data_IF_978107941529
#
_entry.id   IF_978107941529
#
_cell.length_a   1.000
_cell.length_b   1.000
_cell.length_c   1.000
_cell.angle_alpha   90.00
_cell.angle_beta   90.00
_cell.angle_gamma   90.00
#
_symmetry.space_group_name_H-M   'P 1'
#
loop_
_entity.id
_entity.type
_entity.pdbx_description
1 polymer ?
#
# COMPACT_ATOMS: atom_id res chain seq x y z
N UNK A 1 20.76 7.31 18.99
CA UNK A 1 20.65 5.87 19.03
C UNK A 1 20.10 5.92 19.88
N UNK A 2 18.41 5.41 19.91
CA UNK A 2 17.85 5.08 21.37
C UNK A 2 18.14 3.67 22.39
N UNK A 3 18.72 3.71 23.08
CA UNK A 3 19.13 2.80 24.17
C UNK A 3 17.98 1.89 24.57
N UNK A 4 17.77 0.44 24.52
CA UNK A 4 16.43 -0.13 25.40
C UNK A 4 16.90 0.35 26.85
N UNK A 5 15.75 0.09 27.34
CA UNK A 5 15.37 0.15 28.99
C UNK A 5 15.83 -0.81 29.45
N UNK A 6 16.33 -0.42 30.56
CA UNK A 6 17.16 -1.15 31.56
C UNK A 6 16.40 -2.41 31.49
N UNK A 7 16.45 -3.77 31.36
CA UNK A 7 15.47 -5.10 31.64
C UNK A 7 15.08 -5.56 30.98
N UNK A 8 14.71 -4.67 29.33
CA UNK A 8 14.67 -5.22 28.22
C UNK A 8 15.36 -6.97 27.66
N UNK A 9 14.24 -7.90 27.91
CA UNK A 9 14.71 -8.99 27.06
C UNK A 9 13.94 -8.90 25.67
N UNK A 10 14.97 -9.45 24.80
CA UNK A 10 14.29 -9.48 23.34
C UNK A 10 13.30 -10.59 23.36
N UNK A 11 12.24 -10.27 22.97
CA UNK A 11 11.67 -11.78 22.44
C UNK A 11 11.97 -12.73 22.04
N UNK A 12 11.98 -13.74 22.57
CA UNK A 12 12.76 -14.63 21.92
C UNK A 12 11.70 -15.16 19.92
N UNK A 13 12.34 -15.35 18.97
CA UNK A 13 11.34 -15.02 17.57
C UNK A 13 11.97 -16.60 17.49
N UNK A 14 11.13 -17.83 17.18
CA UNK A 14 11.77 -18.90 17.25
C UNK A 14 12.14 -18.86 15.43
N UNK A 15 13.14 -19.74 15.33
CA UNK A 15 13.91 -19.38 13.81
C UNK A 15 12.96 -19.82 12.76
N UNK A 16 11.71 -20.46 13.07
CA UNK A 16 10.76 -20.46 12.37
C UNK A 16 10.06 -19.52 11.63
N UNK A 17 10.24 -18.50 12.34
CA UNK A 17 9.71 -17.00 11.97
C UNK A 17 10.29 -15.98 11.31
N UNK A 18 11.84 -16.88 11.23
CA UNK A 18 12.67 -15.75 11.16
C UNK A 18 12.89 -15.50 9.27
N UNK A 19 12.23 -14.89 8.97
CA UNK A 19 12.45 -14.11 7.41
C UNK A 19 13.86 -14.04 6.57
N UNK A 20 14.50 -14.39 5.69
CA UNK A 20 15.56 -14.20 5.17
C UNK A 20 15.64 -12.93 4.70
N UNK A 21 16.56 -11.85 4.90
CA UNK A 21 16.42 -10.88 4.44
C UNK A 21 16.53 -10.56 2.71
N UNK A 22 15.76 -10.00 2.32
CA UNK A 22 15.63 -9.64 0.32
C UNK A 22 17.31 -9.17 0.53
N UNK A 23 17.50 -9.68 -0.48
CA UNK A 23 18.50 -8.47 -1.25
C UNK A 23 18.84 -7.32 -1.84
N UNK A 24 19.97 -6.13 -1.47
CA UNK A 24 19.53 -5.08 -1.90
C UNK A 24 19.18 -5.49 -3.16
N UNK A 25 19.52 -6.45 -4.49
CA UNK A 25 19.16 -6.21 -5.97
C UNK A 25 17.63 -6.70 -5.73
N UNK A 26 17.29 -7.38 -5.37
CA UNK A 26 15.40 -8.09 -5.49
C UNK A 26 14.70 -6.82 -4.50
N UNK A 27 15.16 -5.24 -3.70
CA UNK A 27 15.06 -4.21 -3.14
C UNK A 27 14.19 -3.44 -3.91
N UNK A 28 15.79 -3.43 -4.93
CA UNK A 28 15.39 -2.27 -5.73
C UNK A 28 14.65 -2.86 -7.18
N UNK A 29 14.96 -4.23 -7.78
CA UNK A 29 13.81 -4.77 -8.30
C UNK A 29 12.36 -4.27 -7.88
N UNK A 30 12.03 -4.91 -6.76
CA UNK A 30 10.70 -4.83 -6.16
C UNK A 30 10.13 -3.23 -6.09
N UNK A 31 10.67 -2.14 -5.63
CA UNK A 31 10.79 -0.92 -5.79
C UNK A 31 10.69 -0.44 -7.23
N UNK A 32 11.08 -0.78 -8.09
CA UNK A 32 11.57 -0.11 -9.49
C UNK A 32 9.69 -0.96 -10.42
N UNK A 33 9.34 -2.28 -10.11
CA UNK A 33 8.16 -2.43 -10.33
C UNK A 33 7.13 -1.90 -9.99
N UNK A 34 7.26 -1.79 -8.40
CA UNK A 34 5.79 -0.57 -7.92
C UNK A 34 5.84 0.41 -8.79
N UNK A 35 7.04 1.34 -8.34
CA UNK A 35 7.17 2.15 -9.64
C UNK A 35 6.57 2.57 -10.84
N UNK A 36 6.98 1.48 -11.94
CA UNK A 36 5.95 1.15 -13.07
C UNK A 36 4.72 1.22 -12.93
N UNK A 37 3.77 -0.04 -11.79
CA UNK A 37 2.68 0.20 -11.40
C UNK A 37 2.36 1.37 -11.03
N UNK A 38 2.63 2.24 -10.72
CA UNK A 38 2.50 3.65 -10.19
C UNK A 38 2.19 4.68 -11.25
N UNK A 39 3.43 4.27 -12.14
CA UNK A 39 3.26 5.50 -13.35
C UNK A 39 2.01 4.97 -14.27
N UNK A 40 1.20 4.11 -14.34
CA UNK A 40 0.41 3.55 -14.91
C UNK A 40 -0.78 4.22 -14.09
N UNK A 41 -1.41 3.94 -12.92
CA UNK A 41 -2.44 3.99 -12.17
C UNK A 41 -2.49 5.60 -11.52
N UNK A 42 -1.27 6.39 -11.84
CA UNK A 42 -1.25 8.14 -11.81
C UNK A 42 -2.42 9.09 -11.67
N UNK A 43 -2.53 8.93 -13.13
CA UNK A 43 -3.53 9.85 -14.07
C UNK A 43 -4.85 10.03 -13.53
N UNK A 44 -5.40 8.42 -13.27
CA UNK A 44 -6.55 7.90 -13.17
C UNK A 44 -6.74 8.16 -11.38
N UNK A 45 -5.13 7.93 -10.61
CA UNK A 45 -5.97 8.67 -9.31
C UNK A 45 -6.04 10.12 -9.32
N UNK A 46 -4.90 11.14 -10.00
CA UNK A 46 -5.07 12.48 -9.90
C UNK A 46 -6.80 12.87 -10.05
N UNK A 47 -7.35 12.23 -11.19
CA UNK A 47 -8.75 12.54 -11.49
C UNK A 47 -9.60 12.21 -10.10
N UNK A 48 -9.13 11.29 -10.16
CA UNK A 48 -10.41 10.69 -8.43
C UNK A 48 -10.06 11.49 -7.64
N UNK A 49 -9.13 11.51 -7.38
CA UNK A 49 -8.85 12.32 -6.19
C UNK A 49 -9.27 14.08 -5.81
N UNK A 50 -8.96 14.63 -7.58
CA UNK A 50 -9.65 15.83 -7.67
C UNK A 50 -10.94 15.78 -7.63
N UNK A 51 -11.73 14.70 -8.65
CA UNK A 51 -13.45 14.51 -8.07
C UNK A 51 -14.25 14.42 -6.66
N UNK A 52 -13.51 13.31 -6.14
CA UNK A 52 -13.74 12.99 -4.71
C UNK A 52 -13.32 13.46 -3.35
N UNK A 53 -11.98 14.09 -3.89
CA UNK A 53 -11.50 14.75 -2.26
C UNK A 53 -12.06 15.70 -1.35
N UNK A 54 -13.42 15.93 -1.81
CA UNK A 54 -14.58 17.34 -1.17
C UNK A 54 -14.58 16.14 -0.14
N UNK A 55 -15.70 15.28 -0.58
CA UNK A 55 -16.72 14.06 -0.30
C UNK A 55 -16.34 12.89 0.56
N UNK A 56 -15.06 12.42 -0.06
CA UNK A 56 -14.30 11.19 -0.06
C UNK A 56 -13.26 11.19 1.06
N UNK A 57 -12.37 12.08 1.56
CA UNK A 57 -11.27 12.69 2.10
C UNK A 57 -11.24 11.37 2.81
N UNK A 58 -9.95 11.12 2.86
CA UNK A 58 -9.39 10.15 4.00
C UNK A 58 -9.93 8.52 3.52
N UNK A 59 -10.38 8.66 2.42
CA UNK A 59 -11.49 7.27 2.03
C UNK A 59 -9.97 6.47 1.27
N UNK A 60 -10.32 5.57 0.81
CA UNK A 60 -9.30 4.41 0.63
C UNK A 60 -9.89 4.28 -1.55
N UNK A 61 -8.90 3.96 -1.91
CA UNK A 61 -9.43 4.33 -3.92
C UNK A 61 -8.31 2.80 -4.11
N UNK A 62 -9.33 1.78 -4.66
CA UNK A 62 -7.88 0.57 -5.47
C UNK A 62 -8.35 1.04 -6.99
N UNK A 63 -6.97 0.96 -7.61
CA UNK A 63 -7.37 0.97 -8.99
C UNK A 63 -7.00 -0.05 -9.35
N UNK A 64 -7.19 -0.67 -11.04
CA UNK A 64 -6.95 -1.93 -11.86
C UNK A 64 -6.28 -1.16 -12.75
N UNK A 65 -4.45 -0.91 -12.50
CA UNK A 65 -3.46 -0.47 -13.83
C UNK A 65 -4.00 -0.63 -15.29
N UNK A 66 -4.78 -1.96 -15.79
CA UNK A 66 -4.94 -2.21 -17.08
C UNK A 66 -6.21 -1.83 -17.24
N UNK A 67 -6.92 -1.71 -17.16
CA UNK A 67 -9.03 -1.37 -17.05
C UNK A 67 -8.83 0.12 -16.89
N UNK A 68 -8.13 0.74 -15.83
CA UNK A 68 -8.25 1.81 -15.46
C UNK A 68 -9.93 1.69 -14.50
N UNK A 69 -10.24 0.69 -14.37
CA UNK A 69 -11.51 0.78 -13.24
C UNK A 69 -11.22 1.32 -11.96
N UNK A 70 -11.97 2.06 -10.91
CA UNK A 70 -11.86 2.27 -9.22
C UNK A 70 -12.99 1.99 -8.77
N UNK A 71 -12.61 1.45 -7.56
CA UNK A 71 -13.56 1.69 -6.22
C UNK A 71 -12.84 1.99 -5.10
N UNK A 72 -14.24 2.64 -4.50
CA UNK A 72 -13.72 3.95 -3.26
C UNK A 72 -13.74 3.21 -2.19
N UNK A 73 -13.77 3.06 -0.78
CA UNK A 73 -14.25 2.50 0.58
C UNK A 73 -13.52 3.40 1.46
N UNK A 74 -14.45 3.57 2.34
CA UNK A 74 -14.06 4.04 3.58
C UNK A 74 -13.39 3.35 4.64
N UNK A 75 -13.42 2.32 4.64
CA UNK A 75 -12.62 1.37 5.32
C UNK A 75 -11.61 0.42 4.81
N UNK A 76 -10.19 0.57 5.30
CA UNK A 76 -8.97 -0.38 4.34
C UNK A 76 -9.25 -1.68 4.26
N UNK A 77 -9.69 -2.80 5.19
CA UNK A 77 -9.62 -3.48 5.27
C UNK A 77 -11.08 -4.34 4.28
N UNK A 78 -12.29 -3.15 4.25
CA UNK A 78 -13.31 -3.64 3.59
C UNK A 78 -12.21 -3.62 1.74
N UNK A 79 -11.52 -2.36 1.35
CA UNK A 79 -11.19 -2.66 0.20
C UNK A 79 -10.42 -3.24 -0.41
N UNK A 80 -9.63 -3.78 0.93
CA UNK A 80 -8.60 -5.06 1.13
C UNK A 80 -9.20 -6.28 0.76
N UNK A 81 -10.41 -6.57 1.04
CA UNK A 81 -11.07 -7.89 1.12
C UNK A 81 -11.96 -7.83 -0.43
N UNK A 82 -12.45 -6.55 -0.61
CA UNK A 82 -12.93 -6.50 -2.50
C UNK A 82 -12.14 -7.01 -3.34
N UNK A 83 -10.96 -5.81 -3.45
CA UNK A 83 -9.38 -6.32 -3.72
C UNK A 83 -9.19 -8.12 -4.20
N UNK A 84 -9.01 -8.74 -2.83
CA UNK A 84 -8.80 -10.29 -2.85
C UNK A 84 -10.15 -10.89 -3.67
N UNK A 85 -10.95 -10.86 -3.31
CA UNK A 85 -12.37 -11.50 -4.04
C UNK A 85 -12.40 -11.36 -5.50
N UNK A 86 -12.25 -9.72 -6.07
CA UNK A 86 -12.41 -9.42 -7.18
C UNK A 86 -11.13 -10.01 -8.43
N UNK A 87 -10.38 -10.09 -7.32
CA UNK A 87 -8.67 -10.14 -8.72
C UNK A 87 -7.80 -10.63 -7.62
N UNK A 88 -7.32 -11.90 -7.12
CA UNK A 88 -6.63 -12.59 -6.22
C UNK A 88 -5.26 -12.76 -6.59
N UNK A 89 -5.12 -12.44 -8.45
CA UNK A 89 -3.97 -12.00 -9.11
C UNK A 89 -3.58 -11.08 -9.67
N UNK A 90 -4.56 -9.78 -9.59
CA UNK A 90 -4.07 -8.69 -10.37
C UNK A 90 -3.50 -8.33 -9.48
N UNK A 91 -2.42 -6.96 -9.76
CA UNK A 91 -1.27 -6.12 -9.22
C UNK A 91 -2.33 -4.63 -9.55
N UNK A 92 -3.00 -4.64 -8.71
CA UNK A 92 -3.63 -3.41 -8.07
C UNK A 92 -3.14 -2.25 -7.26
N UNK A 93 -3.81 -1.21 -7.03
CA UNK A 93 -2.96 -0.11 -6.42
C UNK A 93 -3.98 0.18 -5.84
N UNK A 94 -3.29 0.36 -4.42
CA UNK A 94 -4.50 1.27 -3.27
C UNK A 94 -3.54 2.46 -2.86
N UNK A 95 -4.53 3.48 -2.86
CA UNK A 95 -4.47 4.84 -2.02
C UNK A 95 -5.19 5.93 -1.58
N UNK A 96 -4.61 6.53 -0.81
CA UNK A 96 -5.88 7.20 0.33
C UNK A 96 -6.00 8.22 -0.34
N UNK A 97 -7.18 8.73 -0.22
CA UNK A 97 -7.45 10.49 -1.28
C UNK A 97 -7.31 11.39 0.27
N UNK A 98 -6.06 11.60 0.12
CA UNK A 98 -5.02 12.69 0.93
C UNK A 98 -4.57 13.61 0.23
N UNK A 99 -4.15 15.22 0.56
CA UNK A 99 -3.05 15.71 0.07
C UNK A 99 -2.01 15.08 -0.61
N UNK A 100 -1.76 13.79 -0.20
CA UNK A 100 -0.03 12.78 -0.22
C UNK A 100 -0.36 11.65 -1.27
N UNK A 101 -1.88 11.33 -0.77
CA UNK A 101 -2.12 10.25 -1.56
C UNK A 101 -1.63 9.08 -1.40
N UNK A 102 -0.68 9.20 0.12
CA UNK A 102 -0.28 7.97 0.98
C UNK A 102 -0.82 7.52 1.86
N UNK A 103 -0.83 6.21 2.12
CA UNK A 103 -1.63 5.14 2.59
C UNK A 103 -0.41 5.19 4.10
N UNK A 104 -1.00 5.53 5.45
CA UNK A 104 0.03 6.12 5.95
C UNK A 104 1.57 5.74 5.84
N UNK A 105 2.02 7.11 6.35
CA UNK A 105 3.87 7.21 6.90
C UNK A 105 3.58 6.00 8.01
N UNK A 106 4.18 4.64 7.88
CA UNK A 106 4.47 4.25 9.32
C UNK A 106 5.78 5.18 9.73
N UNK A 107 5.55 5.76 10.25
CA UNK A 107 6.75 6.62 11.49
C UNK A 107 7.17 6.01 12.42
#
# INVERSE_FOLDING_TARGET
MITAPAGWKPRHISDKYKKTPISPEEKAKQKAESQVRWQRCRPIFERVRDELMATHYNWYVVIDPDSGEYFVEKDQLVAFGKLLTNSPQKLMVVRRLNETGVCGSIL
#
